data_IF_394874944378
#
_entry.id   IF_394874944378
#
_cell.length_a   1.000
_cell.length_b   1.000
_cell.length_c   1.000
_cell.angle_alpha   90.00
_cell.angle_beta   90.00
_cell.angle_gamma   90.00
#
_symmetry.space_group_name_H-M   'P 1'
#
loop_
_entity.id
_entity.type
_entity.pdbx_description
1 polymer ?
#
# COMPACT_ATOMS: atom_id res chain seq x y z
N UNK A 1 3.15 -16.50 -13.52
CA UNK A 1 2.88 -15.47 -13.81
C UNK A 1 3.70 -14.66 -14.95
N UNK A 2 5.06 -14.54 -15.04
CA UNK A 2 5.99 -14.26 -15.97
C UNK A 2 5.67 -15.08 -17.48
N UNK A 3 6.09 -16.38 -17.49
CA UNK A 3 5.71 -16.96 -18.67
C UNK A 3 4.56 -16.83 -19.56
N UNK A 4 2.94 -16.91 -18.71
CA UNK A 4 1.99 -16.60 -19.00
C UNK A 4 1.81 -15.59 -19.91
N UNK A 5 2.72 -14.35 -19.46
CA UNK A 5 3.19 -13.18 -20.47
C UNK A 5 3.74 -13.66 -22.03
N UNK A 6 4.63 -14.13 -21.80
CA UNK A 6 5.76 -14.16 -23.34
C UNK A 6 5.00 -15.60 -23.87
N UNK A 7 4.05 -16.36 -23.21
CA UNK A 7 2.62 -16.73 -24.29
C UNK A 7 2.15 -15.99 -25.14
N UNK A 8 1.62 -15.04 -24.68
CA UNK A 8 0.78 -13.61 -25.46
C UNK A 8 1.90 -13.03 -26.31
N UNK A 9 3.10 -13.23 -26.14
CA UNK A 9 3.93 -12.84 -27.34
C UNK A 9 4.20 -13.59 -28.73
N UNK A 10 4.22 -15.36 -28.40
CA UNK A 10 4.52 -15.89 -28.80
C UNK A 10 4.26 -17.47 -28.15
N UNK A 11 3.10 -17.85 -28.77
CA UNK A 11 2.85 -19.38 -28.26
C UNK A 11 3.05 -20.76 -28.54
N UNK A 12 3.93 -20.69 -30.00
CA UNK A 12 4.79 -21.74 -30.29
C UNK A 12 6.40 -21.34 -30.18
N UNK A 13 6.33 -20.75 -29.41
CA UNK A 13 7.92 -20.69 -29.04
C UNK A 13 7.50 -21.13 -27.11
N UNK A 14 6.43 -20.32 -26.59
CA UNK A 14 6.33 -20.11 -24.99
C UNK A 14 5.45 -21.37 -24.69
N UNK A 15 5.68 -22.22 -24.12
CA UNK A 15 4.34 -23.31 -23.94
C UNK A 15 3.90 -23.15 -22.65
N UNK A 16 2.68 -24.11 -22.45
CA UNK A 16 1.77 -23.77 -21.20
C UNK A 16 2.60 -23.88 -19.52
N UNK A 17 2.95 -22.96 -19.22
CA UNK A 17 3.53 -23.15 -17.85
C UNK A 17 3.25 -24.68 -16.75
N UNK A 18 1.82 -25.00 -16.45
CA UNK A 18 1.45 -25.38 -15.98
C UNK A 18 1.39 -26.82 -17.02
N UNK A 19 1.62 -27.34 -17.93
CA UNK A 19 1.80 -28.41 -18.79
C UNK A 19 3.50 -28.80 -18.79
N UNK A 20 4.00 -27.79 -19.29
CA UNK A 20 5.49 -27.79 -18.98
C UNK A 20 6.26 -27.02 -18.44
N UNK A 21 6.61 -28.09 -17.65
CA UNK A 21 7.14 -27.14 -16.01
C UNK A 21 8.43 -26.86 -16.29
N UNK A 22 9.53 -27.90 -16.44
CA UNK A 22 10.75 -27.94 -17.14
C UNK A 22 11.08 -27.20 -18.41
N UNK A 23 10.50 -26.77 -19.01
CA UNK A 23 10.73 -26.23 -20.79
C UNK A 23 10.63 -24.84 -20.43
N UNK A 24 10.02 -24.56 -19.79
CA UNK A 24 9.40 -23.29 -19.25
C UNK A 24 11.10 -22.87 -18.63
N UNK A 25 11.44 -23.71 -17.67
CA UNK A 25 12.49 -22.99 -16.95
C UNK A 25 13.53 -22.95 -17.93
N UNK A 26 13.89 -23.59 -18.88
CA UNK A 26 14.90 -23.45 -19.64
C UNK A 26 14.84 -22.85 -20.32
N UNK A 27 13.51 -22.34 -21.00
CA UNK A 27 13.28 -21.07 -21.60
C UNK A 27 13.32 -19.63 -20.90
N UNK A 28 12.92 -19.89 -20.05
CA UNK A 28 13.49 -18.77 -18.92
C UNK A 28 14.94 -18.16 -19.10
N UNK A 29 15.91 -19.45 -18.92
CA UNK A 29 18.05 -18.94 -19.04
C UNK A 29 17.68 -18.73 -20.72
N UNK A 30 16.94 -18.56 -21.42
CA UNK A 30 17.35 -17.98 -22.72
C UNK A 30 17.32 -16.73 -22.89
N UNK A 31 16.19 -16.23 -22.27
CA UNK A 31 15.16 -14.92 -22.14
C UNK A 31 16.12 -14.07 -21.60
N UNK A 32 16.85 -13.53 -20.48
CA UNK A 32 17.60 -13.01 -19.53
C UNK A 32 19.28 -14.18 -19.61
N UNK A 33 20.67 -13.03 -19.47
CA UNK A 33 20.71 -12.11 -20.43
C UNK A 33 21.39 -12.01 -21.66
N UNK A 34 20.88 -12.34 -22.54
CA UNK A 34 21.69 -12.17 -24.22
C UNK A 34 21.37 -11.10 -24.33
N UNK A 35 22.44 -10.13 -25.10
CA UNK A 35 22.53 -9.05 -25.78
C UNK A 35 21.32 -9.71 -27.30
N UNK A 36 21.44 -10.32 -27.41
CA UNK A 36 20.91 -10.83 -28.95
C UNK A 36 19.14 -11.64 -28.61
N UNK A 37 18.81 -11.44 -27.50
CA UNK A 37 17.21 -11.59 -27.51
C UNK A 37 16.24 -11.44 -28.44
N UNK A 38 15.92 -11.90 -29.37
CA UNK A 38 14.85 -11.77 -30.41
C UNK A 38 13.45 -11.18 -30.19
N UNK A 39 12.78 -11.11 -28.45
CA UNK A 39 11.58 -11.17 -28.30
C UNK A 39 11.98 -9.78 -27.35
N UNK A 40 13.17 -9.30 -26.47
CA UNK A 40 13.47 -8.57 -25.50
C UNK A 40 14.35 -7.82 -26.01
N UNK A 41 13.86 -6.20 -26.36
CA UNK A 41 14.62 -5.38 -26.33
C UNK A 41 14.68 -4.38 -25.02
N UNK A 42 15.93 -4.86 -24.16
CA UNK A 42 15.96 -3.62 -22.61
C UNK A 42 16.97 -2.89 -22.59
N UNK A 43 17.00 -1.83 -22.50
CA UNK A 43 17.39 -0.69 -22.64
C UNK A 43 17.49 -0.01 -21.22
N UNK A 44 18.82 0.60 -20.56
CA UNK A 44 18.93 0.95 -19.44
C UNK A 44 18.72 2.59 -19.94
N UNK A 45 18.51 3.86 -18.82
CA UNK A 45 18.10 4.92 -18.65
C UNK A 45 20.09 5.17 -18.96
N UNK A 46 21.08 4.67 -18.20
CA UNK A 46 21.92 4.96 -17.68
C UNK A 46 23.22 4.59 -18.97
N UNK A 47 22.93 3.48 -20.04
CA UNK A 47 23.08 3.38 -21.40
C UNK A 47 22.96 4.24 -22.82
N UNK A 48 21.90 5.09 -22.36
CA UNK A 48 21.17 6.10 -23.30
C UNK A 48 22.09 7.46 -23.29
N UNK A 49 22.86 7.69 -24.56
CA UNK A 49 23.84 9.01 -24.78
C UNK A 49 23.27 9.77 -26.13
N UNK A 50 23.23 11.27 -26.09
CA UNK A 50 23.43 12.05 -27.12
C UNK A 50 24.36 11.77 -28.15
N UNK A 51 23.89 12.38 -29.32
CA UNK A 51 24.46 12.30 -30.44
C UNK A 51 25.99 12.81 -29.97
N UNK A 52 26.40 13.62 -29.11
CA UNK A 52 27.97 13.30 -28.80
C UNK A 52 28.76 12.33 -28.14
N UNK A 53 27.53 11.61 -27.50
CA UNK A 53 28.14 10.63 -26.33
C UNK A 53 28.46 10.84 -25.06
N UNK A 54 27.50 12.13 -24.98
CA UNK A 54 27.25 12.13 -23.38
C UNK A 54 26.17 11.75 -22.80
N UNK A 55 26.00 11.98 -21.55
CA UNK A 55 24.58 10.66 -20.88
C UNK A 55 23.10 11.66 -21.26
N UNK A 56 22.28 11.15 -21.60
CA UNK A 56 21.08 12.02 -22.27
C UNK A 56 20.12 12.01 -20.78
N UNK A 57 20.17 11.08 -19.68
CA UNK A 57 19.68 11.14 -18.48
C UNK A 57 20.82 11.92 -17.40
N UNK A 58 20.12 12.89 -16.30
CA UNK A 58 20.86 13.04 -15.69
C UNK A 58 20.62 12.21 -14.24
N UNK A 59 22.01 11.68 -13.46
CA UNK A 59 22.31 10.50 -12.51
C UNK A 59 20.93 10.88 -11.62
N UNK A 60 20.80 10.04 -11.03
CA UNK A 60 20.02 9.58 -9.70
C UNK A 60 20.45 9.10 -8.70
N UNK A 61 20.56 10.58 -7.13
CA UNK A 61 21.10 10.00 -6.11
C UNK A 61 19.61 9.41 -5.32
N UNK A 62 19.94 8.22 -4.54
CA UNK A 62 19.09 7.72 -4.00
C UNK A 62 19.63 7.64 -2.52
N UNK A 63 18.68 8.14 -1.32
CA UNK A 63 19.39 8.15 0.15
C UNK A 63 18.23 7.55 1.04
N UNK A 64 18.57 6.36 1.61
CA UNK A 64 18.06 6.11 2.61
C UNK A 64 17.95 6.39 4.22
N UNK A 65 17.01 7.07 4.47
CA UNK A 65 16.47 7.80 6.05
C UNK A 65 16.14 6.36 7.02
N UNK A 66 17.51 5.97 7.77
CA UNK A 66 16.78 5.07 8.74
C UNK A 66 15.99 6.16 9.90
N UNK A 67 14.58 5.24 10.47
CA UNK A 67 14.51 5.88 11.75
C UNK A 67 13.99 4.42 12.87
N UNK A 68 13.98 5.08 13.92
CA UNK A 68 13.68 3.62 15.34
C UNK A 68 12.18 4.15 15.67
N UNK A 69 11.28 3.16 15.97
CA UNK A 69 10.36 3.47 16.73
C UNK A 69 10.38 3.77 17.93
N UNK A 70 9.47 4.79 18.61
CA UNK A 70 9.49 5.23 20.13
C UNK A 70 8.90 4.04 20.58
N UNK A 71 8.43 4.42 22.29
CA UNK A 71 8.47 3.75 22.83
C UNK A 71 6.82 3.32 22.80
N UNK A 72 5.96 4.31 22.26
CA UNK A 72 4.85 4.25 22.62
C UNK A 72 4.14 3.56 20.99
N UNK A 73 4.78 4.08 20.25
CA UNK A 73 4.99 3.01 18.79
C UNK A 73 5.12 1.23 18.51
N UNK A 74 6.27 1.06 19.09
CA UNK A 74 6.45 -0.35 19.64
C UNK A 74 5.62 -1.16 20.70
N UNK A 75 4.52 -0.14 21.25
CA UNK A 75 3.81 -1.17 22.32
C UNK A 75 2.76 -1.11 21.46
N UNK A 76 2.27 0.01 20.88
CA UNK A 76 1.26 -0.11 19.65
C UNK A 76 1.62 -1.43 18.86
N UNK A 77 2.30 -1.56 18.34
CA UNK A 77 2.94 -2.89 17.44
C UNK A 77 2.75 -4.16 17.66
N UNK A 78 3.17 -4.09 19.33
CA UNK A 78 2.80 -5.37 19.70
C UNK A 78 1.27 -5.94 20.03
N UNK A 79 1.06 -4.64 20.53
CA UNK A 79 -1.09 -4.87 20.76
C UNK A 79 -1.64 -4.76 19.84
N UNK A 80 -1.11 -4.04 18.22
CA UNK A 80 -1.53 -4.76 17.14
C UNK A 80 -1.50 -6.31 16.87
N UNK A 81 -0.26 -6.97 17.22
CA UNK A 81 0.55 -8.12 16.75
C UNK A 81 -0.41 -9.11 17.58
N UNK A 82 -0.71 -8.41 18.67
CA UNK A 82 -1.15 -9.95 19.72
C UNK A 82 -3.12 -9.82 19.58
N UNK A 83 -3.31 -8.62 18.90
CA UNK A 83 -4.63 -8.46 18.16
C UNK A 83 -4.64 -9.62 16.84
N UNK A 84 -3.93 -9.59 15.73
CA UNK A 84 -3.34 -10.22 15.00
C UNK A 84 -3.40 -11.82 15.53
N UNK A 85 -2.94 -12.27 15.87
CA UNK A 85 -2.44 -13.65 16.03
C UNK A 85 -3.72 -14.13 17.43
N UNK A 86 -4.61 -13.09 17.82
CA UNK A 86 -6.19 -13.65 18.40
C UNK A 86 -6.84 -13.71 17.44
N UNK A 87 -7.41 -13.37 16.92
CA UNK A 87 -8.57 -13.12 16.17
C UNK A 87 -8.65 -13.44 14.91
N UNK A 88 -6.95 -13.20 14.08
CA UNK A 88 -6.61 -13.59 12.65
C UNK A 88 -5.36 -14.61 12.96
N UNK A 89 -5.90 -15.65 13.58
CA UNK A 89 -4.45 -16.70 13.54
C UNK A 89 -4.51 -17.63 12.51
N UNK A 90 -3.21 -17.84 12.03
CA UNK A 90 -3.36 -18.52 10.46
C UNK A 90 -4.27 -19.99 11.15
N UNK A 91 -5.38 -20.36 10.44
CA UNK A 91 -6.09 -21.27 10.77
C UNK A 91 -7.21 -21.73 9.38
N UNK A 92 -7.54 -23.34 9.69
CA UNK A 92 -8.41 -23.52 8.61
C UNK A 92 -7.56 -23.65 7.33
N UNK A 93 -8.58 -23.46 6.01
CA UNK A 93 -8.00 -24.60 4.68
C UNK A 93 -8.09 -23.77 3.23
N UNK A 94 -7.79 -23.95 2.64
CA UNK A 94 -8.21 -23.21 1.03
C UNK A 94 -8.30 -21.58 1.05
N UNK A 95 -9.35 -21.06 0.83
CA UNK A 95 -9.33 -19.65 0.91
C UNK A 95 -9.69 -19.25 2.13
N UNK A 96 -10.00 -19.61 3.29
CA UNK A 96 -10.07 -19.00 4.20
C UNK A 96 -9.03 -18.71 5.15
N UNK A 97 -7.81 -19.79 4.85
CA UNK A 97 -6.33 -19.34 5.55
C UNK A 97 -5.49 -18.29 4.73
N UNK A 98 -6.06 -18.45 3.43
CA UNK A 98 -4.98 -17.35 2.34
C UNK A 98 -5.95 -16.15 2.53
N UNK A 99 -7.39 -15.74 2.79
CA UNK A 99 -7.70 -14.44 3.54
C UNK A 99 -7.44 -14.25 5.08
N UNK A 100 -7.20 -15.04 5.71
CA UNK A 100 -6.33 -14.32 6.95
C UNK A 100 -5.49 -14.24 6.91
N UNK A 101 -4.14 -14.59 5.90
CA UNK A 101 -3.25 -13.88 5.79
C UNK A 101 -3.05 -12.80 5.24
N UNK A 102 -3.77 -12.20 3.83
CA UNK A 102 -3.87 -11.60 3.45
C UNK A 102 -4.35 -10.21 4.65
N UNK A 103 -5.50 -10.26 5.00
CA UNK A 103 -6.05 -9.51 6.17
C UNK A 103 -4.83 -8.87 7.10
N UNK A 104 -4.02 -10.01 7.66
CA UNK A 104 -2.75 -9.51 8.45
C UNK A 104 -2.11 -9.12 7.88
N UNK A 105 -1.13 -9.30 6.48
CA UNK A 105 -0.41 -8.47 5.38
C UNK A 105 -0.37 -7.18 5.44
N UNK A 106 -2.19 -6.69 5.19
CA UNK A 106 -2.73 -5.48 4.92
C UNK A 106 -2.13 -4.88 6.32
N UNK A 107 -2.72 -5.67 7.35
CA UNK A 107 -2.99 -4.96 8.82
C UNK A 107 -1.42 -4.60 8.90
N UNK A 108 -0.31 -5.34 8.95
CA UNK A 108 1.25 -5.23 9.05
C UNK A 108 1.70 -4.38 8.39
N UNK A 109 1.11 -3.63 6.70
CA UNK A 109 1.53 -2.71 6.39
C UNK A 109 1.14 -1.42 6.55
N UNK A 110 -0.15 -1.70 6.65
CA UNK A 110 -0.62 -0.21 7.65
C UNK A 110 -0.07 0.15 8.81
N UNK A 111 0.39 -0.56 9.70
CA UNK A 111 0.93 -0.48 10.75
C UNK A 111 2.31 -0.06 10.94
N UNK A 112 3.06 -0.72 9.85
CA UNK A 112 4.61 -0.01 9.31
C UNK A 112 4.28 1.20 8.56
N UNK A 113 3.84 1.35 7.62
CA UNK A 113 3.19 3.08 6.89
C UNK A 113 2.60 4.15 8.04
N UNK A 114 2.24 4.29 8.93
CA UNK A 114 1.51 5.12 9.82
C UNK A 114 0.74 5.23 10.86
N UNK A 115 1.21 5.82 12.05
CA UNK A 115 0.54 5.70 13.24
C UNK A 115 -1.33 5.84 12.69
N UNK A 116 -1.48 7.06 12.09
CA UNK A 116 -2.32 7.61 11.47
C UNK A 116 -3.16 6.18 10.86
N UNK A 117 -2.91 5.77 9.83
CA UNK A 117 -3.12 4.48 8.91
C UNK A 117 -3.93 3.21 9.66
N UNK A 118 -2.81 2.79 10.70
CA UNK A 118 -3.46 1.83 11.56
C UNK A 118 -4.66 2.11 12.28
N UNK A 119 -4.73 3.30 13.17
CA UNK A 119 -5.63 4.05 13.78
C UNK A 119 -6.55 4.01 12.81
N UNK A 120 -6.81 4.77 11.86
CA UNK A 120 -8.27 4.76 11.02
C UNK A 120 -8.76 3.38 10.39
N UNK A 121 -7.35 2.30 10.34
CA UNK A 121 -8.09 1.11 9.75
C UNK A 121 -9.11 0.08 11.02
N UNK A 122 -8.28 0.20 12.09
CA UNK A 122 -8.74 -0.16 13.40
C UNK A 122 -10.33 -0.12 14.05
N UNK A 123 -10.34 1.65 14.26
CA UNK A 123 -11.44 2.17 14.04
C UNK A 123 -12.65 1.86 13.14
N UNK A 124 -12.24 1.86 11.37
CA UNK A 124 -13.26 1.12 10.38
C UNK A 124 -13.88 -0.03 10.44
N UNK A 125 -12.61 -0.83 11.06
CA UNK A 125 -12.92 -2.29 11.44
C UNK A 125 -13.60 -2.39 12.93
N UNK A 126 -13.86 -1.56 14.15
CA UNK A 126 -14.39 -1.59 14.61
C UNK A 126 -15.99 -1.38 14.54
N UNK A 127 -16.04 -0.05 13.71
CA UNK A 127 -17.72 0.07 13.49
C UNK A 127 -18.23 -1.24 12.94
N UNK A 128 -17.49 -1.49 11.33
CA UNK A 128 -17.79 -2.81 10.98
C UNK A 128 -18.15 -3.81 11.42
N UNK A 129 -17.77 -4.41 12.88
CA UNK A 129 -17.89 -5.42 13.30
C UNK A 129 -18.82 -4.87 14.53
N UNK A 130 -19.66 -4.00 14.39
CA UNK A 130 -20.38 -3.42 14.97
C UNK A 130 -21.59 -3.88 14.67
N UNK A 131 -21.58 -3.39 13.49
CA UNK A 131 -22.62 -3.10 12.55
C UNK A 131 -23.01 -4.67 12.32
N UNK A 132 -22.29 -5.56 11.97
CA UNK A 132 -22.27 -7.49 11.74
C UNK A 132 -22.67 -7.84 13.22
N UNK A 133 -22.29 -7.33 14.19
CA UNK A 133 -22.98 -7.73 15.62
C UNK A 133 -24.63 -7.53 15.85
N UNK A 134 -24.41 -6.40 15.19
CA UNK A 134 -26.12 -5.90 14.99
C UNK A 134 -27.13 -7.04 14.17
N UNK A 135 -26.43 -7.10 13.21
CA UNK A 135 -27.09 -8.01 12.13
C UNK A 135 -27.16 -9.38 12.71
N UNK A 136 -25.99 -9.78 13.55
CA UNK A 136 -26.42 -10.94 13.89
C UNK A 136 -27.32 -11.25 15.20
N UNK A 137 -27.49 -10.10 15.90
CA UNK A 137 -28.27 -10.45 17.05
C UNK A 137 -29.39 -10.55 16.19
N UNK A 138 -29.91 -9.55 15.40
CA UNK A 138 -31.09 -9.84 14.58
C UNK A 138 -31.92 -11.07 14.21
N UNK A 139 -30.61 -11.89 13.96
CA UNK A 139 -30.94 -13.07 13.02
C UNK A 139 -31.47 -14.06 14.22
N UNK A 140 -32.37 -15.20 13.20
CA UNK A 140 -32.11 -16.19 14.12
C UNK A 140 -31.18 -17.53 14.11
N UNK A 141 -30.88 -18.48 14.61
CA UNK A 141 -29.59 -19.07 15.11
C UNK A 141 -28.94 -19.73 13.38
N UNK A 142 -30.34 -20.42 12.71
CA UNK A 142 -30.00 -20.98 11.57
C UNK A 142 -28.76 -19.80 10.51
N UNK A 143 -29.86 -18.69 10.68
CA UNK A 143 -29.10 -17.55 9.88
C UNK A 143 -28.39 -17.00 10.47
N UNK A 144 -27.65 -16.92 11.61
CA UNK A 144 -26.27 -16.42 12.36
C UNK A 144 -25.09 -17.25 11.36
N UNK A 145 -25.36 -18.78 11.16
CA UNK A 145 -24.39 -19.92 10.96
C UNK A 145 -24.07 -19.51 9.91
N UNK A 146 -25.09 -19.09 8.75
CA UNK A 146 -24.65 -19.01 7.69
C UNK A 146 -24.33 -17.72 6.63
N UNK A 147 -24.82 -16.63 8.10
CA UNK A 147 -23.99 -15.15 7.90
C UNK A 147 -22.75 -15.41 7.71
N UNK A 148 -21.96 -16.36 9.40
CA UNK A 148 -20.65 -16.05 9.46
C UNK A 148 -19.85 -17.25 8.69
N UNK A 149 -20.77 -17.95 8.06
CA UNK A 149 -19.94 -18.61 7.07
C UNK A 149 -19.79 -18.10 5.67
N UNK A 150 -20.99 -16.95 5.36
CA UNK A 150 -20.52 -16.11 4.27
C UNK A 150 -19.08 -14.84 4.38
N UNK A 151 -19.07 -14.21 5.79
CA UNK A 151 -18.29 -13.18 5.86
C UNK A 151 -17.12 -13.71 6.58
N UNK A 152 -16.73 -15.60 6.72
CA UNK A 152 -15.42 -16.33 6.08
C UNK A 152 -15.43 -16.71 5.16
N UNK A 153 -16.04 -16.98 4.19
CA UNK A 153 -15.88 -17.12 2.54
C UNK A 153 -15.82 -15.81 2.14
N UNK A 154 -15.86 -14.60 2.58
CA UNK A 154 -15.57 -13.21 1.84
C UNK A 154 -14.53 -13.56 0.62
N UNK A 155 -15.30 -12.90 -0.99
CA UNK A 155 -14.92 -13.66 -2.36
C UNK A 155 -13.59 -13.10 -2.60
N UNK A 156 -12.59 -13.33 -2.45
CA UNK A 156 -11.02 -12.80 -2.73
C UNK A 156 -10.87 -14.15 -4.10
N UNK A 157 -10.57 -13.99 -5.15
CA UNK A 157 -10.19 -14.85 -6.17
C UNK A 157 -9.19 -15.78 -5.85
N UNK A 158 -8.79 -17.02 -5.96
CA UNK A 158 -8.03 -17.99 -4.96
C UNK A 158 -6.16 -17.70 -5.68
N UNK A 159 -6.62 -17.31 -6.86
CA UNK A 159 -5.28 -16.97 -7.62
C UNK A 159 -4.86 -15.15 -7.55
N UNK A 160 -5.73 -14.49 -6.79
CA UNK A 160 -5.37 -13.20 -6.10
C UNK A 160 -4.16 -13.18 -5.28
N UNK A 161 -3.34 -12.75 -5.45
CA UNK A 161 -2.13 -12.26 -4.47
C UNK A 161 -2.53 -10.59 -3.42
N UNK A 162 -2.09 -10.23 -2.86
CA UNK A 162 -1.69 -8.98 -2.10
C UNK A 162 -1.30 -7.91 -3.21
N UNK A 163 -0.28 -8.22 -3.82
CA UNK A 163 -0.14 -7.35 -4.65
C UNK A 163 -0.98 -7.27 -6.15
N UNK A 164 -1.79 -8.16 -6.40
CA UNK A 164 -3.03 -7.80 -7.19
C UNK A 164 -4.07 -7.37 -6.73
N UNK A 165 -4.41 -7.01 -5.82
CA UNK A 165 -5.14 -5.96 -4.45
C UNK A 165 -5.33 -4.75 -4.94
N UNK A 166 -5.84 -3.93 -5.17
CA UNK A 166 -6.34 -2.66 -5.44
C UNK A 166 -6.29 -2.24 -4.15
N UNK A 167 -6.24 -0.46 -3.73
CA UNK A 167 -6.66 -0.25 -2.13
C UNK A 167 -7.78 -0.19 -1.53
N UNK A 168 -8.80 -0.53 -2.56
CA UNK A 168 -10.14 -0.74 -2.26
C UNK A 168 -10.55 -1.91 -1.92
N UNK A 169 -9.62 -2.95 -2.91
CA UNK A 169 -9.86 -4.59 -2.41
C UNK A 169 -9.63 -4.38 -0.61
N UNK A 170 -8.42 -4.18 -0.78
CA UNK A 170 -7.51 -4.27 0.72
C UNK A 170 -8.52 -3.56 1.98
N UNK A 171 -9.04 -2.82 1.86
CA UNK A 171 -9.66 -1.92 2.76
C UNK A 171 -10.93 -2.75 2.92
N UNK A 172 -11.83 -3.46 1.57
CA UNK A 172 -12.85 -4.59 1.74
C UNK A 172 -12.38 -5.03 2.44
N UNK A 173 -11.24 -6.41 2.61
CA UNK A 173 -10.38 -7.20 3.18
C UNK A 173 -10.40 -6.97 4.47
N UNK A 174 -10.13 -6.26 4.64
CA UNK A 174 -9.63 -5.67 6.11
C UNK A 174 -11.18 -5.27 7.40
N UNK A 175 -12.28 -4.60 6.18
CA UNK A 175 -13.29 -4.54 6.85
C UNK A 175 -14.45 -5.51 7.03
N UNK A 176 -14.43 -6.45 5.98
CA UNK A 176 -15.74 -7.18 5.72
C UNK A 176 -15.15 -9.00 5.90
N UNK A 177 -14.17 -8.95 6.52
CA UNK A 177 -13.54 -10.64 6.71
C UNK A 177 -13.69 -10.68 8.01
N UNK A 178 -14.38 -11.53 8.50
CA UNK A 178 -13.92 -12.18 9.89
C UNK A 178 -13.99 -13.47 9.83
N UNK A 179 -12.82 -14.03 10.77
CA UNK A 179 -12.71 -15.69 11.36
C UNK A 179 -13.81 -15.93 11.84
N UNK A 180 -14.48 -15.40 12.57
CA UNK A 180 -15.65 -16.29 13.80
C UNK A 180 -16.12 -16.95 12.85
N UNK A 181 -16.50 -17.51 14.19
CA UNK A 181 -17.41 -19.29 13.82
C UNK A 181 -19.02 -18.77 14.75
N UNK A 182 -19.10 -17.98 15.64
CA UNK A 182 -19.75 -17.93 17.42
C UNK A 182 -19.64 -16.34 17.02
N UNK A 183 -20.65 -16.13 17.26
CA UNK A 183 -21.18 -14.41 17.79
C UNK A 183 -20.67 -13.80 19.13
N UNK A 184 -20.40 -15.07 19.89
CA UNK A 184 -19.37 -13.93 21.30
C UNK A 184 -17.93 -14.32 20.50
N UNK A 185 -17.49 -15.30 19.62
CA UNK A 185 -15.78 -14.06 18.96
C UNK A 185 -15.96 -12.68 18.63
N UNK A 186 -17.15 -12.55 17.90
CA UNK A 186 -17.31 -10.87 17.43
C UNK A 186 -17.82 -10.30 18.42
N UNK A 187 -17.89 -10.70 19.72
CA UNK A 187 -18.37 -9.62 20.40
C UNK A 187 -17.08 -9.67 21.41
N UNK A 188 -15.78 -10.61 21.73
CA UNK A 188 -14.67 -10.54 22.54
C UNK A 188 -13.56 -9.61 20.94
N UNK A 189 -14.05 -9.83 20.08
CA UNK A 189 -13.38 -8.78 19.23
C UNK A 189 -13.70 -7.23 19.43
N UNK A 190 -14.80 -7.22 18.84
CA UNK A 190 -15.23 -5.50 19.34
C UNK A 190 -14.50 -4.88 20.61
N UNK A 191 -15.06 -5.87 21.72
CA UNK A 191 -14.29 -5.36 23.04
C UNK A 191 -12.89 -4.95 22.76
N UNK A 192 -12.31 -6.12 22.28
CA UNK A 192 -10.34 -6.11 22.50
C UNK A 192 -10.27 -4.94 21.39
N UNK A 193 -11.15 -4.53 20.12
CA UNK A 193 -10.95 -3.42 19.41
C UNK A 193 -11.11 -2.41 19.84
N UNK A 194 -12.50 -2.37 20.70
CA UNK A 194 -12.52 -0.76 21.60
C UNK A 194 -11.35 -0.54 21.76
N UNK A 195 -10.89 -1.52 22.89
CA UNK A 195 -9.37 -0.65 23.88
C UNK A 195 -8.12 -0.61 22.66
N UNK A 196 -8.75 -1.64 21.81
CA UNK A 196 -6.76 -0.94 20.79
C UNK A 196 -7.18 -0.16 19.93
N UNK A 197 -8.01 0.12 19.70
CA UNK A 197 -8.82 1.98 18.91
C UNK A 197 -8.11 3.17 19.54
N UNK A 198 -8.70 3.25 20.73
CA UNK A 198 -8.46 3.97 21.94
C UNK A 198 -6.90 4.38 22.31
N UNK A 199 -5.98 3.00 22.16
CA UNK A 199 -4.28 3.06 22.26
C UNK A 199 -3.78 3.79 21.11
N UNK A 200 -4.53 3.35 19.91
CA UNK A 200 -3.77 3.77 18.74
C UNK A 200 -3.93 5.35 18.24
N UNK A 201 -5.23 5.77 18.96
CA UNK A 201 -5.74 7.00 19.15
C UNK A 201 -4.73 7.83 20.08
N UNK A 202 -4.28 7.52 21.29
CA UNK A 202 -3.36 7.99 22.00
C UNK A 202 -2.28 8.02 21.62
N UNK A 203 -1.53 7.04 20.87
CA UNK A 203 -0.19 7.04 20.47
C UNK A 203 -0.38 8.23 19.52
N UNK A 204 -0.83 8.17 18.09
CA UNK A 204 -0.99 8.89 16.84
C UNK A 204 -1.62 10.38 17.17
N UNK A 205 -2.28 11.14 18.44
CA UNK A 205 -2.22 12.25 19.02
C UNK A 205 -1.47 12.70 19.51
N UNK A 206 -0.46 12.14 20.67
CA UNK A 206 0.09 12.29 21.52
C UNK A 206 1.88 12.41 20.82
N UNK A 207 2.04 11.62 19.94
CA UNK A 207 3.61 10.85 20.00
C UNK A 207 3.61 11.23 18.30
N UNK A 208 4.35 12.18 17.86
CA UNK A 208 4.66 13.13 16.48
C UNK A 208 5.01 11.52 15.66
N UNK A 209 4.51 10.94 14.93
CA UNK A 209 5.08 9.87 14.60
C UNK A 209 6.64 9.85 14.00
N UNK A 210 7.20 8.79 14.13
CA UNK A 210 8.84 8.88 13.53
C UNK A 210 9.08 9.15 12.77
N UNK A 211 8.75 8.50 11.77
CA UNK A 211 9.00 8.67 10.49
C UNK A 211 8.28 9.84 9.44
N UNK A 212 7.54 10.58 10.35
CA UNK A 212 6.85 11.98 10.12
C UNK A 212 7.80 13.14 10.23
N UNK A 213 8.58 12.78 11.55
CA UNK A 213 9.74 13.39 11.99
C UNK A 213 11.03 13.60 10.98
N UNK A 214 11.17 12.56 10.77
CA UNK A 214 12.26 11.87 10.08
C UNK A 214 12.43 12.97 8.57
N UNK A 215 10.55 12.46 7.63
CA UNK A 215 10.73 13.75 6.83
C UNK A 215 10.81 15.00 7.12
N UNK A 216 10.41 15.80 8.44
CA UNK A 216 10.13 16.51 8.16
C UNK A 216 11.57 17.50 8.93
N UNK A 217 12.48 16.95 9.13
CA UNK A 217 13.92 17.11 9.28
C UNK A 217 14.53 16.60 7.88
N UNK A 218 14.37 16.18 7.00
CA UNK A 218 14.97 15.89 5.32
C UNK A 218 14.28 16.96 4.78
N UNK A 219 13.14 17.50 5.21
CA UNK A 219 12.38 18.84 4.47
C UNK A 219 13.41 20.01 4.99
N UNK A 220 14.23 20.13 6.19
CA UNK A 220 14.95 21.23 6.39
C UNK A 220 16.29 21.59 5.77
N UNK A 221 16.83 20.06 5.00
CA UNK A 221 18.44 20.10 4.50
C UNK A 221 18.17 21.09 3.07
N UNK A 222 19.59 21.11 2.98
CA UNK A 222 19.81 21.84 2.05
C UNK A 222 19.12 22.13 0.52
N UNK A 223 19.16 20.17 0.25
CA UNK A 223 18.42 19.91 -1.05
C UNK A 223 17.21 20.32 -1.01
N UNK A 224 16.66 20.82 -0.33
CA UNK A 224 15.17 21.23 -0.59
C UNK A 224 14.92 22.70 -0.07
N UNK A 225 15.91 23.72 0.02
CA UNK A 225 15.79 24.46 -0.06
C UNK A 225 15.20 25.29 -1.12
N UNK A 226 15.41 25.08 -2.34
CA UNK A 226 14.27 24.80 -3.42
C UNK A 226 12.98 25.35 -3.39
N UNK A 227 12.15 23.99 -2.41
CA UNK A 227 11.03 24.10 -2.10
C UNK A 227 10.59 25.36 -1.04
N UNK A 228 11.73 26.30 -0.55
CA UNK A 228 11.01 27.54 0.28
C UNK A 228 11.48 28.79 -0.93
N UNK A 229 12.25 28.62 -1.84
CA UNK A 229 11.96 29.82 -3.08
C UNK A 229 10.86 29.06 -3.92
N UNK A 230 10.12 28.16 -3.70
CA UNK A 230 8.92 27.98 -4.92
C UNK A 230 9.36 27.95 -6.04
N UNK A 231 10.83 27.36 -6.69
CA UNK A 231 11.50 26.49 -8.05
C UNK A 231 11.47 24.73 -7.77
N UNK A 232 11.67 24.72 -6.67
CA UNK A 232 11.63 22.81 -6.32
C UNK A 232 10.28 22.71 -6.55
N UNK A 233 9.84 21.41 -6.68
CA UNK A 233 8.76 20.48 -6.65
C UNK A 233 8.99 19.04 -6.19
N UNK A 234 8.66 18.54 -4.83
CA UNK A 234 8.52 17.34 -4.11
C UNK A 234 7.11 16.14 -4.75
N UNK A 235 7.74 15.19 -4.90
CA UNK A 235 6.64 14.16 -4.99
C UNK A 235 7.04 13.02 -4.08
N UNK A 236 5.84 13.27 -2.55
CA UNK A 236 6.10 12.18 -1.85
C UNK A 236 4.69 10.73 -2.05
N UNK A 237 5.71 9.64 -1.99
CA UNK A 237 4.55 8.20 -2.61
C UNK A 237 4.40 7.82 -1.26
N UNK A 238 3.07 7.31 -0.84
CA UNK A 238 2.90 6.61 -0.10
C UNK A 238 2.16 5.10 -0.40
N UNK A 239 1.66 3.95 0.02
CA UNK A 239 1.04 3.36 -0.05
C UNK A 239 -0.77 3.39 -0.17
N UNK A 240 -0.70 3.92 1.18
CA UNK A 240 -2.11 4.24 1.82
C UNK A 240 -2.65 5.67 1.40
N UNK A 241 -3.94 6.03 1.23
CA UNK A 241 -4.97 6.87 1.02
C UNK A 241 -4.94 7.50 2.34
N UNK A 242 -4.72 6.95 3.71
CA UNK A 242 -4.92 7.31 4.81
C UNK A 242 -3.89 7.95 5.22
N UNK A 243 -2.53 7.47 5.26
CA UNK A 243 -1.15 8.10 4.90
C UNK A 243 -1.00 9.25 4.39
N UNK A 244 -1.84 9.21 2.53
CA UNK A 244 -1.61 10.08 1.94
C UNK A 244 -2.35 11.59 2.67
N UNK A 245 -3.53 11.38 3.57
CA UNK A 245 -4.56 12.79 3.98
C UNK A 245 -3.68 13.01 5.37
N UNK A 246 -2.88 12.24 5.97
CA UNK A 246 -2.40 12.56 7.06
C UNK A 246 -1.11 13.36 6.65
N UNK A 247 -0.17 13.27 5.64
CA UNK A 247 0.83 13.45 4.99
C UNK A 247 0.88 14.70 4.83
N UNK A 248 -0.28 14.86 3.97
CA UNK A 248 -0.43 16.28 3.06
C UNK A 248 -0.87 17.34 4.07
N UNK A 249 -2.07 16.78 5.81
CA UNK A 249 -2.67 17.53 6.56
C UNK A 249 -1.17 17.98 6.77
N UNK A 250 -0.47 17.36 7.50
CA UNK A 250 0.64 17.70 8.11
C UNK A 250 1.70 18.47 7.52
N UNK A 251 2.18 18.51 6.26
CA UNK A 251 2.79 19.34 5.35
C UNK A 251 2.14 21.17 5.04
N UNK A 252 0.84 20.85 5.06
CA UNK A 252 0.20 22.07 5.29
C UNK A 252 0.26 22.71 6.09
N UNK A 253 0.22 22.03 7.59
CA UNK A 253 0.15 22.70 8.73
C UNK A 253 2.08 23.27 8.69
N UNK A 254 3.04 22.63 7.75
CA UNK A 254 4.41 23.48 8.42
C UNK A 254 4.14 24.02 7.12
N UNK A 255 3.54 24.64 6.30
CA UNK A 255 3.55 26.20 5.60
C UNK A 255 3.32 25.68 4.24
N UNK A 256 3.79 24.07 3.88
CA UNK A 256 3.97 24.18 2.34
C UNK A 256 2.10 23.97 1.29
N UNK A 257 2.53 24.39 0.19
CA UNK A 257 0.89 24.15 -0.36
C UNK A 257 1.29 22.59 -1.11
N UNK A 258 0.05 21.69 -0.82
CA UNK A 258 -0.33 20.75 -1.43
C UNK A 258 -1.00 20.50 -2.14
N UNK A 259 -1.31 18.89 -3.00
CA UNK A 259 -1.74 18.83 -3.99
C UNK A 259 -1.85 17.27 -3.49
N UNK A 260 -2.60 16.23 -4.29
CA UNK A 260 -2.77 14.82 -3.70
C UNK A 260 -3.25 14.02 -5.22
N UNK A 261 -2.65 13.06 -5.39
CA UNK A 261 -3.13 12.03 -6.78
C UNK A 261 -3.43 10.76 -6.44
N UNK A 262 -4.35 9.87 -6.06
CA UNK A 262 -4.88 8.52 -6.04
C UNK A 262 -5.57 7.95 -6.65
N UNK A 263 -5.52 6.67 -6.30
CA UNK A 263 -5.84 5.49 -7.62
C UNK A 263 -7.76 5.62 -8.12
N UNK A 264 -8.79 6.59 -6.71
CA UNK A 264 -9.64 6.88 -6.64
C UNK A 264 -10.50 8.07 -7.61
N UNK A 265 -8.99 8.82 -8.40
CA UNK A 265 -9.52 10.10 -9.39
C UNK A 265 -9.87 9.24 -10.26
N UNK A 266 -10.74 10.13 -11.07
CA UNK A 266 -10.89 9.90 -12.50
C UNK A 266 -9.73 10.78 -13.40
N UNK A 267 -9.93 10.73 -14.18
CA UNK A 267 -8.47 10.94 -15.72
C UNK A 267 -9.28 12.48 -15.21
N UNK A 268 -10.26 13.10 -15.40
CA UNK A 268 -9.95 14.70 -15.14
C UNK A 268 -9.76 15.37 -13.99
N UNK A 269 -9.75 14.70 -12.95
CA UNK A 269 -9.39 14.92 -11.71
C UNK A 269 -7.74 15.25 -11.33
N UNK A 270 -7.27 14.10 -12.17
CA UNK A 270 -5.46 13.30 -11.94
C UNK A 270 -5.43 14.49 -12.78
N UNK A 271 -5.81 14.62 -14.05
CA UNK A 271 -5.27 15.88 -14.87
C UNK A 271 -5.24 17.77 -14.62
N UNK A 272 -5.99 17.70 -13.41
CA UNK A 272 -5.97 19.23 -12.85
C UNK A 272 -5.73 19.05 -11.56
N UNK A 273 -5.18 17.84 -10.92
CA UNK A 273 -4.41 17.69 -10.17
C UNK A 273 -3.09 18.29 -10.28
N UNK A 274 -2.08 17.24 -11.45
CA UNK A 274 -0.85 17.22 -12.16
C UNK A 274 -0.74 18.72 -12.69
N UNK A 275 -2.08 19.27 -13.24
CA UNK A 275 -1.74 20.85 -13.65
C UNK A 275 -1.74 22.34 -12.33
N UNK A 276 -1.86 21.45 -11.37
CA UNK A 276 -2.23 22.40 -9.96
C UNK A 276 -0.85 22.16 -9.09
N UNK A 277 -0.40 20.74 -9.08
CA UNK A 277 1.23 20.25 -8.70
C UNK A 277 2.13 21.05 -9.48
N UNK A 278 1.98 21.41 -11.31
CA UNK A 278 3.08 21.86 -11.93
C UNK A 278 2.94 23.54 -11.82
N UNK A 279 1.55 24.36 -11.42
CA UNK A 279 1.60 25.69 -11.39
C UNK A 279 1.70 26.28 -10.26
N UNK A 280 0.99 25.85 -8.90
CA UNK A 280 0.44 26.14 -7.67
C UNK A 280 1.28 25.76 -6.66
N UNK A 281 0.57 24.16 -6.43
CA UNK A 281 1.59 23.31 -5.32
C UNK A 281 2.86 23.26 -5.26
N UNK A 282 3.64 23.20 -4.22
CA UNK A 282 4.83 23.42 -3.77
C UNK A 282 5.07 21.57 -3.58
N UNK A 283 4.45 20.59 -3.08
CA UNK A 283 4.37 19.64 -2.82
C UNK A 283 2.88 18.29 -3.26
N UNK A 284 3.17 17.24 -3.94
CA UNK A 284 2.07 16.31 -4.06
C UNK A 284 2.41 15.05 -3.68
N UNK A 285 1.21 14.65 -2.51
CA UNK A 285 1.74 13.87 -2.38
C UNK A 285 0.66 12.42 -2.71
N UNK A 286 1.35 11.52 -3.06
CA UNK A 286 0.44 10.22 -4.22
C UNK A 286 0.48 9.28 -3.85
N UNK A 287 -0.39 7.92 -3.93
CA UNK A 287 -0.37 7.01 -4.00
C UNK A 287 0.08 5.83 -4.94
N UNK A 288 1.01 5.27 -4.60
CA UNK A 288 1.58 4.08 -5.63
C UNK A 288 0.36 4.01 -7.13
N UNK A 289 -0.79 3.25 -6.60
CA UNK A 289 -1.42 3.40 -8.32
C UNK A 289 -1.89 4.45 -8.99
N UNK A 290 -1.47 5.52 -8.10
CA UNK A 290 -1.81 6.82 -9.19
C UNK A 290 -0.26 7.51 -9.62
N UNK A 291 0.98 6.75 -9.57
CA UNK A 291 1.90 7.53 -9.94
C UNK A 291 2.12 6.91 -11.60
N UNK A 292 1.33 5.75 -12.30
CA UNK A 292 1.07 4.81 -13.30
C UNK A 292 0.93 6.00 -14.14
N UNK A 293 1.61 6.35 -15.17
CA UNK A 293 1.26 6.64 -16.14
C UNK A 293 1.10 8.58 -16.57
N UNK A 294 1.31 9.14 -14.97
CA UNK A 294 1.27 10.65 -15.07
C UNK A 294 2.87 11.10 -15.52
N UNK A 295 2.79 11.69 -16.09
CA UNK A 295 4.14 12.47 -16.73
C UNK A 295 4.50 13.82 -15.34
N UNK A 296 4.90 13.34 -14.84
CA UNK A 296 5.93 14.40 -13.55
C UNK A 296 7.21 14.84 -13.94
N UNK A 297 7.91 14.85 -15.27
CA UNK A 297 9.50 15.29 -15.52
C UNK A 297 9.96 16.72 -15.10
N UNK A 298 8.70 17.25 -14.06
CA UNK A 298 8.91 18.96 -14.07
C UNK A 298 9.64 18.73 -12.35
N UNK A 299 9.37 17.38 -11.90
CA UNK A 299 9.96 16.96 -10.42
C UNK A 299 11.04 16.11 -10.61
N UNK A 300 12.13 16.53 -9.50
CA UNK A 300 13.20 16.38 -9.02
C UNK A 300 13.60 15.45 -8.16
N UNK A 301 12.72 15.62 -6.71
CA UNK A 301 12.49 15.26 -5.47
C UNK A 301 11.34 14.34 -5.25
N UNK A 302 11.96 12.88 -4.87
CA UNK A 302 11.29 11.84 -4.71
C UNK A 302 11.22 10.90 -3.51
N UNK A 303 10.69 11.67 -2.44
CA UNK A 303 11.14 10.66 -0.92
C UNK A 303 9.71 9.75 -1.10
N UNK A 304 10.43 7.77 -0.78
CA UNK A 304 8.98 7.30 -0.54
C UNK A 304 8.85 7.02 0.88
N UNK A 305 8.08 7.13 1.47
CA UNK A 305 7.13 7.56 2.50
C UNK A 305 7.08 5.49 2.75
N UNK A 306 6.61 4.52 2.25
CA UNK A 306 6.47 3.24 2.37
C UNK A 306 6.99 2.44 1.14
N UNK A 307 7.96 2.08 1.28
CA UNK A 307 8.84 0.63 0.83
C UNK A 307 8.22 -0.60 0.92
N UNK A 308 7.70 -1.16 -0.23
CA UNK A 308 7.66 -2.79 -0.24
C UNK A 308 8.19 -3.03 0.38
#
# INVERSE_FOLDING_TARGET
>A
RFCHFLRLIDPDVFPEPHKFQSETKEIKGLIFPDNNNPWILRRLKEDLCDLNGGPLFTKRHTKTIPFKLSVDEYELYEEVTNYLNRFLAIQGTGRIRQNIALTRTVFQRRLASSTYAIYESLKRRLQKQRDFLDELESLSPKERVKLLERRRGVAIDEEMDEGDMDEQDRDRLINEFSGAREINEIKEEIAFLKDLVEKARIVYERTPDTKLNALKECLQEAEFAELKDGRGKLLIFTEHRDTLSYIKKQIEIWGFSTCEIHGLMDVYQRKKAQEDFRTSSQICVATEAAGEGINLQFCHLIPIFDSL
#
